data_IF_054349662327
#
_entry.id   IF_054349662327
#
_cell.length_a   1.000
_cell.length_b   1.000
_cell.length_c   1.000
_cell.angle_alpha   90.00
_cell.angle_beta   90.00
_cell.angle_gamma   90.00
#
_symmetry.space_group_name_H-M   'P 1'
#
loop_
_entity.id
_entity.type
_entity.pdbx_description
1 polymer ?
#
# COMPACT_ATOMS: atom_id res chain seq x y z
N UNK A 1 23.82 35.27 -63.24
CA UNK A 1 22.99 34.15 -63.20
C UNK A 1 23.33 32.94 -62.17
N UNK A 2 22.58 32.77 -61.37
CA UNK A 2 22.29 30.93 -60.52
C UNK A 2 23.64 30.03 -60.83
N UNK A 3 23.60 29.09 -59.68
CA UNK A 3 23.24 28.89 -58.67
C UNK A 3 24.26 28.07 -57.33
N UNK A 4 23.92 28.49 -56.77
CA UNK A 4 23.88 27.53 -55.22
C UNK A 4 24.78 26.18 -55.18
N UNK A 5 25.85 25.99 -54.13
CA UNK A 5 25.67 25.60 -52.76
C UNK A 5 25.17 24.08 -52.52
N UNK A 6 26.26 23.22 -52.06
CA UNK A 6 26.70 22.52 -51.03
C UNK A 6 25.49 22.06 -50.26
N UNK A 7 26.15 20.65 -49.79
CA UNK A 7 25.45 19.57 -48.73
C UNK A 7 24.63 18.47 -49.25
N UNK A 8 24.99 17.42 -48.91
CA UNK A 8 25.03 15.98 -49.16
C UNK A 8 23.44 16.05 -47.53
N UNK A 9 22.38 15.50 -48.25
CA UNK A 9 21.21 15.33 -47.53
C UNK A 9 21.10 14.26 -46.38
N UNK A 10 21.64 14.19 -45.75
CA UNK A 10 21.68 12.94 -44.44
C UNK A 10 20.12 12.44 -44.12
N UNK A 11 20.16 11.05 -44.41
CA UNK A 11 18.92 10.61 -44.38
C UNK A 11 18.51 10.35 -42.39
N UNK A 12 17.71 11.17 -41.83
CA UNK A 12 18.01 11.28 -40.74
C UNK A 12 16.27 10.16 -40.39
N UNK A 13 16.78 9.25 -39.71
CA UNK A 13 15.86 7.51 -39.62
C UNK A 13 15.20 8.57 -38.50
N UNK A 14 13.54 9.03 -38.53
CA UNK A 14 13.04 8.85 -37.48
C UNK A 14 11.96 7.59 -36.97
N UNK A 15 13.11 7.56 -35.44
CA UNK A 15 12.34 6.68 -34.56
C UNK A 15 10.81 6.88 -34.11
N UNK A 16 9.80 6.16 -34.70
CA UNK A 16 8.60 6.74 -34.12
C UNK A 16 8.07 5.93 -32.73
N UNK A 17 8.69 6.37 -31.24
CA UNK A 17 8.17 5.97 -30.13
C UNK A 17 6.75 6.03 -30.03
N UNK A 18 6.15 4.55 -30.44
CA UNK A 18 4.61 5.23 -29.99
C UNK A 18 4.54 4.80 -28.21
N UNK A 19 5.13 6.04 -27.34
CA UNK A 19 4.35 6.08 -26.38
C UNK A 19 2.66 6.27 -26.36
N UNK A 20 2.04 4.58 -25.69
CA UNK A 20 0.79 4.61 -25.67
C UNK A 20 0.35 4.93 -24.24
N UNK A 21 0.14 6.19 -24.31
CA UNK A 21 -0.57 6.73 -22.87
C UNK A 21 -1.42 5.86 -22.61
N UNK A 22 -1.35 5.25 -21.50
CA UNK A 22 -2.88 4.48 -21.12
C UNK A 22 -3.26 5.48 -20.29
N UNK A 23 -4.33 5.72 -20.85
CA UNK A 23 -5.46 6.62 -20.57
C UNK A 23 -5.77 6.36 -18.93
N UNK A 24 -5.51 6.91 -17.88
CA UNK A 24 -6.19 6.53 -16.76
C UNK A 24 -7.79 6.73 -16.77
N UNK A 25 -8.70 5.72 -17.13
CA UNK A 25 -9.32 5.53 -16.85
C UNK A 25 -10.64 5.67 -15.56
N UNK A 26 -11.27 6.97 -16.24
CA UNK A 26 -11.86 7.70 -14.87
C UNK A 26 -12.83 6.66 -14.72
N UNK A 27 -12.71 5.82 -13.51
CA UNK A 27 -14.23 4.74 -12.83
C UNK A 27 -14.69 5.72 -11.99
N UNK A 28 -15.62 6.55 -13.21
CA UNK A 28 -17.11 7.17 -12.05
C UNK A 28 -18.13 5.92 -12.56
N UNK A 29 -17.93 4.86 -11.81
CA UNK A 29 -18.84 3.69 -12.10
C UNK A 29 -19.00 3.18 -11.02
N UNK A 30 -20.14 3.16 -9.88
CA UNK A 30 -20.61 2.40 -8.93
C UNK A 30 -20.33 1.33 -8.66
N UNK A 31 -19.81 0.20 -9.71
CA UNK A 31 -19.92 -1.17 -9.59
C UNK A 31 -18.12 -1.66 -8.80
N UNK A 32 -17.58 -0.80 -8.67
CA UNK A 32 -16.20 -1.43 -8.20
C UNK A 32 -16.20 -0.66 -6.22
N UNK A 33 -15.81 -1.70 -5.39
CA UNK A 33 -15.44 -1.29 -4.11
C UNK A 33 -14.12 -0.10 -4.39
N UNK A 34 -14.30 1.07 -3.82
CA UNK A 34 -12.64 1.79 -3.67
C UNK A 34 -11.99 0.91 -3.10
N UNK A 35 -11.13 1.05 -3.84
CA UNK A 35 -9.55 0.39 -3.76
C UNK A 35 -9.17 0.53 -2.13
N UNK A 36 -8.31 -0.81 -1.26
CA UNK A 36 -7.66 -0.73 0.22
C UNK A 36 -7.37 0.42 -0.01
N UNK A 37 -7.00 1.03 1.49
CA UNK A 37 -6.39 2.36 1.66
C UNK A 37 -5.08 1.25 2.66
N UNK A 38 -4.05 1.78 2.54
CA UNK A 38 -2.65 1.66 3.45
C UNK A 38 -3.02 2.46 4.72
N UNK A 39 -2.80 1.84 6.34
CA UNK A 39 -2.94 2.23 6.96
C UNK A 39 -2.14 1.81 7.62
N UNK A 40 -0.93 3.03 8.72
CA UNK A 40 -0.26 2.34 9.81
C UNK A 40 -0.55 2.32 11.05
N UNK A 41 -0.03 0.95 11.42
CA UNK A 41 -0.76 0.90 13.00
C UNK A 41 0.10 1.40 13.95
N UNK A 42 0.48 1.61 14.93
CA UNK A 42 1.22 1.88 15.68
C UNK A 42 1.05 0.48 16.71
N UNK A 43 1.97 -0.03 17.23
CA UNK A 43 2.13 -1.39 17.50
C UNK A 43 2.75 -1.40 18.84
N UNK A 44 2.40 -1.49 20.01
CA UNK A 44 2.97 -1.61 21.31
C UNK A 44 4.05 -3.58 21.70
N UNK A 45 5.34 -3.14 21.87
CA UNK A 45 5.93 -4.32 21.82
C UNK A 45 5.64 -4.83 23.48
N UNK A 46 5.25 -5.91 23.71
CA UNK A 46 5.23 -6.34 25.17
C UNK A 46 6.14 -6.47 25.71
N UNK A 47 7.36 -6.83 24.73
CA UNK A 47 8.87 -7.48 25.37
C UNK A 47 9.92 -6.29 25.11
N UNK A 48 9.39 -5.31 24.65
CA UNK A 48 10.60 -3.92 24.86
C UNK A 48 9.50 -2.93 25.25
N UNK A 49 10.28 -2.24 26.37
CA UNK A 49 9.85 -0.70 27.19
C UNK A 49 10.20 0.54 25.90
N UNK A 50 10.40 -0.23 24.77
CA UNK A 50 10.64 0.88 24.14
C UNK A 50 9.23 1.25 22.79
N UNK A 51 9.58 2.45 22.48
CA UNK A 51 8.03 3.00 21.93
C UNK A 51 7.51 2.06 20.53
N UNK A 52 6.39 2.61 20.62
CA UNK A 52 5.41 1.81 20.02
C UNK A 52 6.26 1.48 18.33
N UNK A 53 6.00 0.55 18.03
CA UNK A 53 6.80 0.28 16.28
C UNK A 53 5.49 0.52 15.11
N UNK A 54 5.54 1.08 13.79
CA UNK A 54 4.80 1.25 12.41
C UNK A 54 4.39 -0.24 11.93
N UNK A 55 3.33 -0.70 12.03
CA UNK A 55 3.06 -1.73 10.75
C UNK A 55 2.08 -1.32 10.13
N UNK A 56 1.81 -1.47 8.54
CA UNK A 56 1.10 -1.15 7.46
C UNK A 56 0.59 -2.49 6.85
N UNK A 57 -1.23 -2.37 7.16
CA UNK A 57 -1.82 -2.94 7.18
C UNK A 57 -3.15 -1.98 5.85
N UNK A 58 -3.28 -3.47 5.13
CA UNK A 58 -4.55 -2.58 3.92
C UNK A 58 -5.71 -3.02 4.34
N UNK A 59 -6.81 -1.82 4.51
CA UNK A 59 -8.08 -1.88 5.03
C UNK A 59 -8.87 -1.47 3.39
N UNK A 60 -10.21 -1.92 3.65
CA UNK A 60 -11.11 -1.29 2.56
C UNK A 60 -11.64 -0.02 3.21
N UNK A 61 -11.34 0.51 1.67
CA UNK A 61 -11.80 2.04 2.10
C UNK A 61 -13.37 2.31 2.67
N UNK A 62 -13.85 1.85 2.72
CA UNK A 62 -15.64 1.63 3.26
C UNK A 62 -15.29 2.03 5.00
N UNK A 63 -14.05 1.48 5.89
CA UNK A 63 -13.98 1.28 7.08
C UNK A 63 -13.25 2.41 7.44
N UNK A 64 -14.04 3.22 8.90
CA UNK A 64 -13.40 4.44 9.15
C UNK A 64 -12.25 4.31 9.21
N UNK A 65 -11.01 5.04 9.63
CA UNK A 65 -9.87 4.98 10.01
C UNK A 65 -9.37 4.67 11.55
N UNK A 66 -10.46 4.75 12.21
CA UNK A 66 -9.93 4.03 13.70
C UNK A 66 -10.36 2.50 14.47
N UNK A 67 -9.60 1.81 14.16
CA UNK A 67 -9.74 0.64 14.75
C UNK A 67 -10.04 0.36 16.14
N UNK A 68 -10.77 -0.48 17.10
CA UNK A 68 -10.61 -0.85 18.26
C UNK A 68 -9.74 -2.11 17.88
N UNK A 69 -8.80 -1.63 19.24
CA UNK A 69 -7.91 -3.18 19.84
C UNK A 69 -8.23 -3.39 20.81
N UNK A 70 -7.55 -4.77 21.08
CA UNK A 70 -7.79 -5.36 22.09
C UNK A 70 -6.21 -6.24 22.18
N UNK A 71 -5.79 -6.70 23.28
CA UNK A 71 -4.86 -7.25 23.42
C UNK A 71 -5.08 -8.56 23.93
N UNK A 72 -4.51 -9.59 23.73
CA UNK A 72 -4.07 -11.25 24.44
C UNK A 72 -3.07 -12.00 24.14
N UNK A 73 -2.75 -12.68 25.41
CA UNK A 73 -1.47 -12.99 25.68
C UNK A 73 -1.43 -14.73 24.83
N UNK A 74 -0.83 -14.87 23.97
CA UNK A 74 -1.00 -16.27 22.89
C UNK A 74 0.06 -17.01 23.86
N UNK A 75 0.04 -18.46 23.02
CA UNK A 75 0.90 -19.75 23.47
C UNK A 75 2.36 -18.79 23.44
N UNK A 76 3.23 -19.32 24.04
CA UNK A 76 5.01 -19.29 23.80
C UNK A 76 5.79 -17.79 23.84
N UNK A 77 4.64 -17.51 24.79
CA UNK A 77 5.15 -15.84 24.39
C UNK A 77 5.06 -14.81 23.71
N UNK A 78 4.16 -15.22 23.06
CA UNK A 78 3.55 -14.72 21.76
C UNK A 78 2.37 -13.59 22.54
N UNK A 79 2.37 -11.99 21.91
CA UNK A 79 1.38 -11.27 21.85
C UNK A 79 0.32 -11.26 20.91
N UNK A 80 -0.85 -11.12 20.57
CA UNK A 80 -1.91 -10.85 19.77
C UNK A 80 -2.47 -9.74 19.97
N UNK A 81 -1.94 -8.87 19.30
CA UNK A 81 -3.33 -7.31 18.85
C UNK A 81 -4.48 -7.52 18.21
N UNK A 82 -5.68 -7.62 18.48
CA UNK A 82 -6.63 -7.66 17.23
C UNK A 82 -7.36 -6.37 17.38
N UNK A 83 -7.24 -5.82 16.05
CA UNK A 83 -7.57 -4.64 15.54
C UNK A 83 -8.90 -5.02 14.67
N UNK A 84 -10.02 -4.40 15.16
CA UNK A 84 -11.24 -4.53 14.57
C UNK A 84 -11.96 -3.23 14.24
N UNK A 85 -12.49 -3.19 12.92
CA UNK A 85 -12.89 -1.59 12.60
C UNK A 85 -14.79 -2.30 12.50
N UNK A 86 -15.02 -1.63 13.74
CA UNK A 86 -16.36 -1.92 14.16
C UNK A 86 -17.81 -1.34 12.72
N UNK A 87 -17.04 -0.33 11.73
CA UNK A 87 -17.75 0.11 10.67
C UNK A 87 -17.64 -0.49 9.22
N UNK A 88 -17.12 -1.71 9.44
CA UNK A 88 -17.09 -2.73 8.43
C UNK A 88 -16.73 -4.43 8.95
N UNK A 89 -16.50 -4.97 9.76
CA UNK A 89 -16.33 -5.92 10.59
C UNK A 89 -14.74 -6.48 10.39
N UNK A 90 -14.38 -5.93 9.47
CA UNK A 90 -12.89 -6.05 9.23
C UNK A 90 -11.71 -6.32 10.26
N UNK A 91 -11.17 -7.16 10.37
CA UNK A 91 -10.63 -7.93 11.58
C UNK A 91 -8.98 -8.22 11.24
N UNK A 92 -7.99 -7.52 12.08
CA UNK A 92 -6.58 -7.85 11.80
C UNK A 92 -5.60 -8.01 13.08
N UNK A 93 -5.17 -9.27 12.97
CA UNK A 93 -4.62 -9.86 13.86
C UNK A 93 -3.06 -9.66 14.05
N UNK A 94 -2.17 -8.74 14.86
CA UNK A 94 -0.73 -8.71 14.79
C UNK A 94 -0.34 -9.44 15.98
N UNK A 95 0.30 -10.45 15.68
CA UNK A 95 1.41 -11.45 15.98
C UNK A 95 2.56 -10.88 16.48
N UNK A 96 3.00 -10.62 17.72
CA UNK A 96 4.31 -10.03 18.12
C UNK A 96 4.96 -11.38 18.47
N UNK A 97 5.77 -11.89 18.41
CA UNK A 97 6.73 -13.22 19.20
C UNK A 97 7.79 -12.40 19.93
N UNK A 98 8.19 -13.25 20.57
CA UNK A 98 9.13 -13.01 21.75
C UNK A 98 10.61 -12.88 21.00
N UNK A 99 10.78 -13.12 20.06
CA UNK A 99 12.28 -12.52 19.02
C UNK A 99 11.71 -11.58 18.45
N UNK A 100 10.73 -10.63 18.72
CA UNK A 100 10.90 -9.72 17.77
C UNK A 100 9.96 -9.73 16.35
N UNK A 101 9.59 -10.99 16.44
CA UNK A 101 8.90 -11.48 14.97
C UNK A 101 7.62 -10.47 14.72
N UNK A 102 7.17 -10.05 13.37
CA UNK A 102 5.73 -9.68 13.35
C UNK A 102 4.95 -10.42 12.57
N UNK A 103 3.78 -11.00 12.99
CA UNK A 103 3.04 -11.70 11.97
C UNK A 103 1.85 -10.86 12.06
N UNK A 104 1.61 -10.69 10.65
CA UNK A 104 0.14 -9.75 10.71
C UNK A 104 -0.69 -10.67 9.23
N UNK A 105 -2.05 -10.52 10.28
CA UNK A 105 -3.49 -11.87 9.93
C UNK A 105 -4.33 -11.18 9.46
N UNK A 106 -4.88 -10.81 8.57
CA UNK A 106 -6.16 -10.37 7.98
C UNK A 106 -7.34 -11.64 7.65
#
# INVERSE_FOLDING_TARGET
MMRHLYLAASAVAVAFSLSVAATPASATDRCCPPPPVKLTLCVDDPCDPCPAFPVTVCVPACCDPAPCVSWRDGAFGRRVATYVWPACGHRVDVVVTRRGEVIVRD
#
